data_IF_810127302959
#
_entry.id   IF_810127302959
#
_cell.length_a   1.000
_cell.length_b   1.000
_cell.length_c   1.000
_cell.angle_alpha   90.00
_cell.angle_beta   90.00
_cell.angle_gamma   90.00
#
_symmetry.space_group_name_H-M   'P 1'
#
loop_
_entity.id
_entity.type
_entity.pdbx_description
1 polymer ?
#
# COMPACT_ATOMS: atom_id res chain seq x y z
N UNK A 1 25.46 23.48 -35.41
CA UNK A 1 25.79 22.35 -34.90
C UNK A 1 26.01 22.10 -33.89
N UNK A 2 25.18 21.69 -32.31
CA UNK A 2 25.59 21.73 -31.17
C UNK A 2 25.55 20.60 -30.95
N UNK A 3 27.07 19.98 -30.39
CA UNK A 3 27.52 18.93 -29.47
C UNK A 3 26.49 19.00 -28.30
N UNK A 4 26.01 18.25 -27.88
CA UNK A 4 25.92 18.37 -26.55
C UNK A 4 26.30 17.65 -25.23
N UNK A 5 27.21 17.85 -24.85
CA UNK A 5 28.46 16.82 -23.84
C UNK A 5 27.18 16.41 -22.65
N UNK A 6 26.84 14.94 -22.53
CA UNK A 6 26.55 14.35 -21.72
C UNK A 6 27.39 15.41 -20.38
N UNK A 7 26.66 16.03 -19.18
CA UNK A 7 27.90 16.21 -18.35
C UNK A 7 28.03 14.70 -17.14
N UNK A 8 28.60 14.95 -16.65
CA UNK A 8 28.68 13.45 -15.79
C UNK A 8 27.62 12.60 -15.23
N UNK A 9 27.69 11.54 -15.54
CA UNK A 9 26.83 10.81 -14.28
C UNK A 9 26.76 11.14 -12.87
N UNK A 10 25.99 11.67 -12.05
CA UNK A 10 25.63 11.41 -10.76
C UNK A 10 25.93 10.20 -10.04
N UNK A 11 27.05 10.62 -9.14
CA UNK A 11 27.24 9.30 -8.13
C UNK A 11 26.22 9.15 -7.56
N UNK A 12 26.12 7.65 -7.21
CA UNK A 12 25.26 6.90 -6.30
C UNK A 12 25.31 7.25 -5.18
N UNK A 13 24.92 8.43 -4.82
CA UNK A 13 24.67 9.04 -3.56
C UNK A 13 23.28 8.30 -2.75
N UNK A 14 23.15 7.88 -1.50
CA UNK A 14 21.60 7.67 -0.78
C UNK A 14 20.81 8.54 -1.31
N UNK A 15 19.92 7.61 -2.43
CA UNK A 15 18.38 8.51 -2.81
C UNK A 15 17.63 8.65 -1.40
N UNK A 16 17.66 8.99 -0.71
CA UNK A 16 16.42 9.45 0.32
C UNK A 16 15.19 9.10 -0.58
N UNK A 17 14.20 8.33 -0.62
CA UNK A 17 13.20 7.70 -1.50
C UNK A 17 11.75 9.41 -1.22
N UNK A 18 11.66 9.28 -2.37
CA UNK A 18 10.26 10.11 -2.23
C UNK A 18 9.38 9.95 -0.98
N UNK A 19 8.62 10.74 -0.61
CA UNK A 19 7.23 10.52 0.95
C UNK A 19 6.46 9.44 -0.15
N UNK A 20 6.35 9.54 -1.19
CA UNK A 20 5.43 8.65 -2.12
C UNK A 20 5.99 7.25 -2.19
N UNK A 21 7.47 7.07 -2.62
CA UNK A 21 8.19 5.73 -2.60
C UNK A 21 8.01 5.06 -1.26
N UNK A 22 8.44 6.00 0.07
CA UNK A 22 8.09 5.60 1.49
C UNK A 22 7.01 4.76 1.69
N UNK A 23 6.07 5.48 1.76
CA UNK A 23 4.33 4.87 1.53
C UNK A 23 4.34 3.49 0.80
N UNK A 24 4.56 3.50 -0.64
CA UNK A 24 4.32 2.12 -1.20
C UNK A 24 5.17 1.08 -0.48
N UNK A 25 6.47 1.51 -0.20
CA UNK A 25 7.29 0.80 0.77
C UNK A 25 7.04 -0.04 1.91
N UNK A 26 6.42 0.56 2.72
CA UNK A 26 6.10 0.33 3.93
C UNK A 26 4.61 -0.93 3.76
N UNK A 27 3.83 -0.64 3.00
CA UNK A 27 2.66 -1.72 2.42
C UNK A 27 3.33 -2.57 1.77
N UNK A 28 4.27 -2.83 1.15
CA UNK A 28 4.74 -4.18 0.85
C UNK A 28 5.38 -4.60 1.92
N UNK A 29 6.35 -4.19 2.44
CA UNK A 29 7.01 -4.78 3.90
C UNK A 29 6.01 -5.49 4.73
N UNK A 30 4.93 -4.09 5.29
CA UNK A 30 3.73 -5.19 5.87
C UNK A 30 3.13 -6.15 5.59
N UNK A 31 2.69 -6.60 3.86
CA UNK A 31 2.02 -7.12 3.58
C UNK A 31 3.10 -8.61 3.64
N UNK A 32 4.62 -8.38 3.23
CA UNK A 32 5.50 -9.22 3.62
C UNK A 32 5.30 -9.73 4.58
N UNK A 33 5.37 -9.03 5.58
CA UNK A 33 5.39 -9.70 7.04
C UNK A 33 4.58 -10.44 7.45
N UNK A 34 3.27 -10.28 6.93
CA UNK A 34 1.96 -10.96 7.12
C UNK A 34 2.25 -12.32 5.93
N UNK A 35 2.49 -12.28 5.08
CA UNK A 35 2.81 -13.71 4.57
C UNK A 35 4.19 -14.45 5.06
N UNK A 36 5.07 -13.80 5.68
CA UNK A 36 6.16 -14.71 6.65
C UNK A 36 5.45 -15.12 7.99
N UNK A 37 4.75 -14.50 8.23
CA UNK A 37 4.18 -15.15 9.40
C UNK A 37 2.45 -15.90 9.65
N UNK A 38 2.66 -16.26 7.90
CA UNK A 38 1.52 -17.18 7.67
C UNK A 38 0.24 -16.00 7.67
N UNK A 39 -0.06 -14.87 7.86
CA UNK A 39 -1.47 -14.26 8.45
C UNK A 39 -1.91 -13.63 6.87
N UNK A 40 -1.06 -14.27 5.28
CA UNK A 40 -1.54 -13.52 4.25
C UNK A 40 -1.63 -14.74 3.57
N UNK A 41 -2.03 -15.39 2.50
CA UNK A 41 -2.05 -15.74 1.24
C UNK A 41 -1.57 -14.99 0.34
N UNK A 42 -1.50 -13.59 0.07
CA UNK A 42 -0.47 -13.25 -0.69
C UNK A 42 0.78 -13.58 -1.76
N UNK A 43 0.63 -13.31 -3.22
CA UNK A 43 1.47 -14.39 -3.97
C UNK A 43 2.27 -13.05 -4.55
N UNK A 44 2.28 -11.89 -4.48
CA UNK A 44 2.67 -10.91 -5.16
C UNK A 44 2.44 -9.31 -4.13
N UNK A 45 3.42 -9.66 -3.07
CA UNK A 45 2.91 -8.30 -1.95
C UNK A 45 3.24 -7.51 -2.99
N UNK A 46 4.12 -6.99 -3.62
CA UNK A 46 4.12 -6.03 -4.83
C UNK A 46 2.66 -5.29 -5.27
N UNK A 47 2.29 -6.38 -5.67
CA UNK A 47 0.87 -6.09 -7.02
C UNK A 47 0.21 -5.91 -5.75
N UNK A 48 -0.27 -6.51 -4.75
CA UNK A 48 -1.49 -6.07 -3.33
C UNK A 48 -0.65 -5.19 -3.05
N UNK A 49 -0.17 -4.16 -2.57
CA UNK A 49 0.71 -3.07 -2.34
C UNK A 49 0.09 -2.03 -3.13
N UNK A 50 -0.05 -1.95 -4.24
CA UNK A 50 -0.21 -1.08 -5.46
C UNK A 50 -1.82 -1.38 -4.97
N UNK A 51 -2.61 -1.89 -4.76
CA UNK A 51 -4.04 -2.45 -5.28
C UNK A 51 -4.34 -2.13 -4.16
N UNK A 52 -4.27 -2.35 -2.42
CA UNK A 52 -4.42 -1.56 -1.16
C UNK A 52 -4.15 0.52 -1.10
N UNK A 53 -3.11 0.80 -1.79
CA UNK A 53 -2.56 1.52 -1.98
C UNK A 53 -4.09 2.54 -2.63
N UNK A 54 -3.69 1.80 -4.12
CA UNK A 54 -4.74 2.88 -4.96
C UNK A 54 -6.64 2.84 -4.07
N UNK A 55 -6.35 1.74 -3.66
CA UNK A 55 -8.42 1.80 -2.66
C UNK A 55 -8.19 3.13 -2.02
N UNK A 56 -7.36 3.22 -0.95
CA UNK A 56 -6.99 4.53 0.22
C UNK A 56 -6.89 5.52 -0.93
N UNK A 57 -5.73 5.50 -1.49
CA UNK A 57 -6.04 6.88 -2.25
C UNK A 57 -7.64 7.41 -2.47
N UNK A 58 -8.37 6.21 -3.30
CA UNK A 58 -9.56 6.46 -3.81
C UNK A 58 -10.71 7.02 -2.75
N UNK A 59 -10.42 6.38 -1.31
CA UNK A 59 -11.63 6.36 -0.44
C UNK A 59 -11.45 7.47 0.21
N UNK A 60 -9.37 8.18 0.46
CA UNK A 60 -9.67 9.43 1.17
C UNK A 60 -10.22 10.28 -0.22
N UNK A 61 -9.91 10.29 -1.61
CA UNK A 61 -10.08 11.35 -2.47
C UNK A 61 -11.75 11.37 -2.21
N UNK A 62 -12.94 10.07 -2.16
CA UNK A 62 -14.43 10.36 -2.03
C UNK A 62 -14.38 10.77 -0.89
N UNK A 63 -13.79 10.77 0.47
CA UNK A 63 -14.35 11.52 1.78
C UNK A 63 -14.31 12.84 1.27
N UNK A 64 -13.19 13.01 1.09
CA UNK A 64 -12.38 14.66 0.78
C UNK A 64 -13.41 15.49 -0.20
N UNK A 65 -14.22 14.63 -1.01
CA UNK A 65 -14.32 15.59 -1.81
C UNK A 65 -16.78 15.06 -2.31
N UNK A 66 -16.99 14.16 -1.38
CA UNK A 66 -18.30 13.99 -1.41
C UNK A 66 -19.06 14.34 0.21
N UNK A 67 -19.43 15.29 1.20
CA UNK A 67 -19.57 15.63 2.19
C UNK A 67 -21.14 14.97 2.54
N UNK A 68 -21.76 14.49 1.29
CA UNK A 68 -23.59 14.56 1.77
C UNK A 68 -23.82 12.98 1.82
N UNK A 69 -22.38 12.21 1.61
CA UNK A 69 -22.41 10.76 1.71
C UNK A 69 -22.88 10.04 3.05
N UNK A 70 -23.91 9.72 3.32
CA UNK A 70 -23.97 8.70 4.28
C UNK A 70 -22.87 7.82 4.19
N UNK A 71 -21.80 7.82 4.75
CA UNK A 71 -20.35 6.99 5.32
C UNK A 71 -20.31 6.27 6.06
N UNK A 72 -20.32 4.85 5.65
CA UNK A 72 -20.27 4.06 6.83
C UNK A 72 -19.14 4.08 7.91
N UNK A 73 -19.20 3.26 9.01
CA UNK A 73 -17.97 3.72 9.55
C UNK A 73 -16.49 3.33 8.59
N UNK A 74 -16.02 4.27 9.05
CA UNK A 74 -14.49 4.54 8.72
C UNK A 74 -13.54 3.10 9.11
N UNK A 75 -13.44 2.70 10.29
CA UNK A 75 -12.36 1.81 10.61
C UNK A 75 -12.63 0.77 10.16
N UNK A 76 -14.26 0.42 10.02
CA UNK A 76 -14.55 -0.84 9.73
C UNK A 76 -14.73 -0.85 7.86
N UNK A 77 -14.78 0.28 7.29
CA UNK A 77 -14.31 0.31 5.85
C UNK A 77 -12.89 -0.04 5.40
N UNK A 78 -11.96 0.89 6.16
CA UNK A 78 -11.07 0.84 5.95
C UNK A 78 -10.41 -0.57 6.34
N UNK A 79 -10.52 -1.46 7.23
CA UNK A 79 -10.11 -2.49 7.91
C UNK A 79 -10.57 -3.68 6.76
N UNK A 80 -11.78 -3.84 6.30
CA UNK A 80 -12.08 -4.43 5.11
C UNK A 80 -11.30 -4.03 3.73
N UNK A 81 -10.96 -2.61 3.45
CA UNK A 81 -10.23 -2.40 2.08
C UNK A 81 -9.14 -3.15 2.38
N UNK A 82 -8.14 -3.18 3.91
CA UNK A 82 -6.74 -3.48 3.50
C UNK A 82 -6.71 -4.88 3.86
N UNK A 83 -8.00 -5.50 4.55
CA UNK A 83 -7.89 -7.08 4.86
C UNK A 83 -8.21 -7.83 4.11
N UNK A 84 -8.89 -7.49 2.37
CA UNK A 84 -9.43 -8.31 1.84
C UNK A 84 -7.97 -7.64 0.37
N UNK A 85 -7.82 -7.11 0.50
CA UNK A 85 -6.99 -6.48 -0.86
C UNK A 85 -5.51 -6.72 -0.34
N UNK A 86 -5.14 -6.60 0.74
CA UNK A 86 -3.58 -7.69 1.24
C UNK A 86 -3.95 -8.89 1.77
N UNK A 87 -5.08 -9.62 1.10
CA UNK A 87 -5.05 -11.18 1.15
C UNK A 87 -4.98 -11.48 2.70
N UNK A 88 -5.45 -11.09 3.69
CA UNK A 88 -5.25 -11.67 4.66
C UNK A 88 -6.03 -12.44 5.55
N UNK A 89 -5.79 -13.69 5.94
CA UNK A 89 -6.59 -14.28 6.43
C UNK A 89 -7.47 -14.23 7.72
N UNK A 90 -8.56 -14.17 7.35
CA UNK A 90 -9.56 -14.41 8.83
C UNK A 90 -9.26 -15.37 9.79
N UNK A 91 -8.81 -15.25 10.74
CA UNK A 91 -9.07 -16.23 11.72
C UNK A 91 -10.39 -16.19 12.16
N UNK A 92 -11.17 -17.57 12.28
CA UNK A 92 -12.22 -17.60 13.28
C UNK A 92 -12.65 -17.82 14.23
N UNK A 93 -13.41 -16.62 14.59
CA UNK A 93 -13.60 -16.53 16.06
C UNK A 93 -13.29 -17.71 16.78
N UNK A 94 -12.78 -18.16 17.17
CA UNK A 94 -12.47 -19.21 18.52
C UNK A 94 -11.38 -19.87 17.79
N UNK A 95 -10.37 -19.95 17.28
CA UNK A 95 -9.46 -20.68 16.60
C UNK A 95 -8.55 -21.12 18.11
N UNK A 96 -8.31 -21.69 18.78
CA UNK A 96 -7.38 -22.50 19.97
C UNK A 96 -5.97 -23.17 19.33
N UNK A 97 -5.09 -23.02 19.09
CA UNK A 97 -3.93 -23.76 18.62
C UNK A 97 -3.79 -25.54 19.55
#
# INVERSE_FOLDING_TARGET
>A
MFTTALGPNPEPGLRTPKPFEQGIHNLVDGIKACVEAGLSDSTDPFADALVVWSALHGYAGLRANLLSVPWLDDERTLSHLVADLAHLLRTPPGGEL
#
